data_IF_273330714419
#
_entry.id   IF_273330714419
#
_cell.length_a   1.000
_cell.length_b   1.000
_cell.length_c   1.000
_cell.angle_alpha   90.00
_cell.angle_beta   90.00
_cell.angle_gamma   90.00
#
_symmetry.space_group_name_H-M   'P 1'
#
loop_
_entity.id
_entity.type
_entity.pdbx_description
1 polymer ?
#
# COMPACT_ATOMS: atom_id res chain seq x y z
N UNK A 1 13.09 -0.50 -25.88
CA UNK A 1 12.36 -0.11 -24.71
C UNK A 1 10.94 0.26 -24.91
N UNK A 2 10.48 -0.24 -24.06
CA UNK A 2 8.46 -0.31 -24.71
C UNK A 2 7.88 0.30 -22.68
N UNK A 3 7.99 1.09 -22.44
CA UNK A 3 7.12 1.50 -21.21
C UNK A 3 5.88 1.10 -21.10
N UNK A 4 5.41 0.06 -20.90
CA UNK A 4 4.29 -0.43 -20.97
C UNK A 4 4.06 -0.49 -19.07
N UNK A 5 4.70 0.48 -18.43
CA UNK A 5 4.46 0.77 -17.58
C UNK A 5 2.88 0.91 -16.66
N UNK A 6 2.11 0.14 -15.52
CA UNK A 6 0.93 0.24 -15.15
C UNK A 6 0.68 1.65 -14.54
N UNK A 7 -0.68 2.13 -15.30
CA UNK A 7 -0.94 3.11 -15.43
C UNK A 7 -2.48 2.99 -14.53
N UNK A 8 -3.11 3.89 -13.68
CA UNK A 8 -4.67 4.08 -12.91
C UNK A 8 -5.25 5.07 -13.86
N UNK A 9 -5.99 5.00 -14.65
CA UNK A 9 -6.78 5.98 -15.03
C UNK A 9 -8.45 6.22 -14.48
N UNK A 10 -8.80 7.62 -14.71
CA UNK A 10 -10.19 8.29 -13.90
C UNK A 10 -10.73 7.72 -15.31
N UNK A 11 -11.92 6.87 -14.86
CA UNK A 11 -12.85 6.98 -16.07
C UNK A 11 -14.23 8.02 -15.41
N UNK A 12 -14.68 8.80 -15.73
CA UNK A 12 -15.52 9.69 -15.49
C UNK A 12 -16.84 8.93 -15.70
N UNK A 13 -17.69 9.11 -14.59
CA UNK A 13 -18.91 8.44 -14.58
C UNK A 13 -19.75 8.93 -13.55
N UNK A 14 -21.49 8.45 -13.40
CA UNK A 14 -21.64 9.04 -11.97
C UNK A 14 -22.15 7.57 -11.13
N UNK A 15 -21.30 7.31 -10.31
CA UNK A 15 -20.27 8.15 -9.85
C UNK A 15 -18.47 7.82 -10.73
N UNK A 16 -17.61 8.49 -10.26
CA UNK A 16 -15.87 8.20 -11.20
C UNK A 16 -15.56 6.84 -10.74
N UNK A 17 -14.50 6.25 -11.11
CA UNK A 17 -14.12 5.19 -10.84
C UNK A 17 -12.50 4.98 -11.28
N UNK A 18 -12.15 4.46 -10.34
CA UNK A 18 -10.50 4.57 -11.21
C UNK A 18 -10.18 3.02 -11.57
N UNK A 19 -9.79 2.72 -12.88
CA UNK A 19 -8.83 1.79 -13.50
C UNK A 19 -7.62 1.46 -13.83
N UNK A 20 -7.23 0.21 -13.52
CA UNK A 20 -5.65 -0.03 -13.80
C UNK A 20 -5.87 -0.85 -14.90
N UNK A 21 -4.93 0.16 -15.70
CA UNK A 21 -4.75 0.10 -17.34
C UNK A 21 -3.35 -0.63 -17.61
N UNK A 22 -2.94 -1.65 -18.59
CA UNK A 22 -1.46 -1.81 -18.87
C UNK A 22 -1.68 -3.58 -18.74
N UNK A 23 -0.49 -3.74 -19.87
CA UNK A 23 -0.21 -5.54 -20.50
C UNK A 23 0.47 -5.87 -18.83
N UNK A 24 -0.50 -5.90 -17.66
CA UNK A 24 0.27 -6.79 -16.64
C UNK A 24 -0.03 -8.51 -16.50
N UNK A 25 -0.24 -8.78 -17.33
CA UNK A 25 -0.74 -10.25 -17.07
C UNK A 25 0.31 -11.02 -16.74
N UNK A 26 1.06 -11.13 -17.54
CA UNK A 26 2.46 -12.01 -17.45
C UNK A 26 3.21 -11.33 -16.00
N UNK A 27 3.26 -10.54 -16.00
CA UNK A 27 4.24 -9.52 -15.00
C UNK A 27 4.03 -9.57 -13.86
N UNK A 28 2.35 -9.38 -13.43
CA UNK A 28 1.73 -9.51 -12.29
C UNK A 28 1.43 -11.06 -12.16
N UNK A 29 1.49 -12.36 -12.56
CA UNK A 29 1.85 -13.10 -12.41
C UNK A 29 2.89 -14.13 -11.83
N UNK A 30 4.12 -13.56 -12.33
CA UNK A 30 5.18 -13.65 -12.36
C UNK A 30 5.68 -13.17 -10.58
N UNK A 31 5.22 -11.90 -10.42
CA UNK A 31 5.78 -10.55 -8.95
C UNK A 31 5.05 -11.04 -7.98
N UNK A 32 3.68 -11.44 -8.25
CA UNK A 32 2.72 -11.61 -7.12
C UNK A 32 2.21 -12.77 -6.87
N UNK A 33 2.77 -14.10 -7.49
CA UNK A 33 1.65 -15.30 -7.95
C UNK A 33 0.45 -15.21 -8.21
N UNK A 34 -0.33 -14.14 -8.38
CA UNK A 34 -1.82 -14.38 -8.37
C UNK A 34 -2.35 -13.88 -10.00
N UNK A 35 -3.78 -13.78 -10.43
CA UNK A 35 -4.30 -13.80 -11.59
C UNK A 35 -4.19 -12.95 -11.70
N UNK A 36 -4.54 -12.96 -13.03
CA UNK A 36 -5.25 -11.26 -13.57
C UNK A 36 -6.44 -10.87 -12.94
N UNK A 37 -7.72 -11.52 -12.71
CA UNK A 37 -8.81 -11.42 -11.93
C UNK A 37 -8.56 -11.03 -10.66
N UNK A 38 -7.82 -11.81 -9.92
CA UNK A 38 -7.45 -11.65 -8.64
C UNK A 38 -6.81 -9.98 -8.34
N UNK A 39 -5.44 -9.52 -9.32
CA UNK A 39 -5.45 -8.48 -9.33
C UNK A 39 -6.53 -7.51 -9.30
N UNK A 40 -6.94 -7.80 -10.39
CA UNK A 40 -8.30 -6.49 -10.95
C UNK A 40 -9.42 -6.26 -8.98
N UNK A 41 -9.33 -7.95 -8.61
CA UNK A 41 -10.46 -7.26 -7.65
C UNK A 41 -9.37 -6.67 -5.87
N UNK A 42 -8.27 -7.36 -6.22
CA UNK A 42 -7.52 -6.76 -4.88
C UNK A 42 -7.75 -4.80 -5.04
N UNK A 43 -7.10 -4.47 -6.33
CA UNK A 43 -7.28 -3.23 -6.85
C UNK A 43 -8.58 -2.76 -6.35
N UNK A 44 -9.74 -3.04 -7.21
CA UNK A 44 -10.93 -2.53 -6.63
C UNK A 44 -11.46 -3.03 -5.48
N UNK A 45 -11.21 -3.26 -4.58
CA UNK A 45 -10.95 -3.97 -3.06
C UNK A 45 -10.25 -2.63 -2.07
N UNK A 46 -8.93 -2.41 -2.54
CA UNK A 46 -7.87 -1.49 -1.70
C UNK A 46 -8.30 -0.31 -2.48
N UNK A 47 -8.20 0.08 -3.52
CA UNK A 47 -8.12 1.25 -4.41
C UNK A 47 -9.91 1.94 -4.26
N UNK A 48 -10.19 1.09 -4.80
CA UNK A 48 -11.58 1.76 -5.70
C UNK A 48 -13.05 1.53 -4.00
N UNK A 49 -12.64 1.14 -3.57
CA UNK A 49 -13.16 0.93 -1.82
C UNK A 49 -12.77 1.57 -0.88
N UNK A 50 -11.79 1.10 -0.06
CA UNK A 50 -11.11 1.24 1.11
C UNK A 50 -10.41 2.58 1.02
N UNK A 51 -9.86 2.97 -0.13
CA UNK A 51 -9.24 4.35 -0.05
C UNK A 51 -10.07 5.42 -0.67
N UNK A 52 -10.91 5.57 -1.23
CA UNK A 52 -12.18 6.42 -1.49
C UNK A 52 -12.84 6.47 -0.16
N UNK A 53 -13.56 5.19 0.51
CA UNK A 53 -13.87 5.75 1.85
C UNK A 53 -13.03 5.74 2.53
N UNK A 54 -11.89 5.82 3.17
CA UNK A 54 -10.66 6.72 3.94
C UNK A 54 -10.74 8.09 3.46
N UNK A 55 -10.62 8.59 2.20
CA UNK A 55 -10.90 10.28 1.96
C UNK A 55 -12.07 10.83 1.96
N UNK A 56 -13.25 10.06 1.45
CA UNK A 56 -14.41 10.70 2.25
C UNK A 56 -14.62 10.89 3.65
N UNK A 57 -14.40 10.11 4.80
CA UNK A 57 -14.09 10.25 6.14
C UNK A 57 -13.66 10.95 6.58
N UNK A 58 -12.18 11.25 5.41
CA UNK A 58 -11.31 12.72 6.04
C UNK A 58 -12.14 13.81 5.92
N UNK A 59 -12.75 14.09 4.86
CA UNK A 59 -13.22 14.96 4.37
C UNK A 59 -14.29 14.85 4.94
N UNK A 60 -15.50 14.77 5.84
CA UNK A 60 -15.94 14.58 6.48
C UNK A 60 -15.79 15.03 7.68
N UNK A 61 -14.70 14.52 8.80
CA UNK A 61 -13.77 15.07 9.76
C UNK A 61 -13.46 16.54 9.54
N UNK A 62 -12.99 16.60 8.49
CA UNK A 62 -12.55 17.96 8.08
C UNK A 62 -13.52 19.33 8.26
N UNK A 63 -14.48 18.43 7.64
CA UNK A 63 -15.66 19.81 7.31
C UNK A 63 -15.89 19.92 8.86
N UNK A 64 -15.95 19.19 9.86
CA UNK A 64 -16.33 19.86 11.31
C UNK A 64 -15.71 20.35 11.97
N UNK A 65 -14.05 19.85 11.74
CA UNK A 65 -13.30 20.09 12.78
C UNK A 65 -11.97 21.63 12.20
N UNK A 66 -11.64 21.54 10.88
CA UNK A 66 -11.06 22.01 9.54
C UNK A 66 -10.20 21.40 9.19
N UNK A 67 -9.23 21.76 8.87
CA UNK A 67 -8.28 21.38 7.45
C UNK A 67 -6.94 21.27 8.32
N UNK A 68 -6.54 21.59 9.88
CA UNK A 68 -5.29 22.22 10.65
C UNK A 68 -5.07 20.00 11.16
N UNK A 69 -6.06 19.22 11.36
CA UNK A 69 -5.53 18.13 11.66
C UNK A 69 -4.92 17.22 11.07
N UNK A 70 -5.26 17.69 9.54
CA UNK A 70 -4.62 17.08 8.28
C UNK A 70 -2.86 16.86 8.94
N UNK A 71 -2.53 17.96 8.92
CA UNK A 71 -1.19 17.89 9.24
C UNK A 71 -0.68 17.47 10.25
N UNK A 72 -1.21 17.41 11.42
CA UNK A 72 -1.03 16.44 12.81
C UNK A 72 -1.40 14.70 12.19
N UNK A 73 -2.04 14.46 11.66
CA UNK A 73 -2.16 13.25 11.19
C UNK A 73 -1.16 12.52 10.49
N UNK A 74 -0.82 13.06 9.23
CA UNK A 74 0.41 12.84 8.90
C UNK A 74 1.61 12.84 9.83
N UNK A 75 2.27 13.94 10.28
CA UNK A 75 3.01 14.24 11.47
C UNK A 75 3.30 12.42 12.03
N UNK A 76 2.60 11.99 12.84
CA UNK A 76 1.69 11.14 13.57
C UNK A 76 2.17 9.76 12.71
N UNK A 77 1.23 9.98 11.64
CA UNK A 77 1.40 8.35 10.89
C UNK A 77 3.42 8.30 10.52
N UNK A 78 3.85 9.46 10.03
CA UNK A 78 5.05 9.52 9.48
C UNK A 78 5.99 8.75 11.12
N UNK A 79 5.54 8.73 11.92
CA UNK A 79 6.29 8.71 13.28
C UNK A 79 6.31 6.93 13.27
N UNK A 80 4.60 6.55 13.20
CA UNK A 80 4.25 5.26 13.40
C UNK A 80 4.90 4.65 12.28
N UNK A 81 4.99 5.18 11.34
CA UNK A 81 5.72 4.38 10.05
C UNK A 81 7.38 4.36 10.33
N UNK A 82 8.00 5.10 10.79
CA UNK A 82 9.38 4.83 11.42
C UNK A 82 9.60 4.24 12.37
N UNK A 83 8.98 4.20 13.34
CA UNK A 83 8.90 3.09 14.44
C UNK A 83 8.28 1.52 14.12
N UNK A 84 7.62 1.64 13.23
CA UNK A 84 7.10 -0.11 12.73
C UNK A 84 8.94 -0.41 12.01
N UNK A 85 9.28 0.41 11.10
CA UNK A 85 10.22 -0.27 10.44
C UNK A 85 11.80 -0.23 11.14
N UNK A 86 12.00 0.38 11.82
CA UNK A 86 12.63 -0.14 13.47
C UNK A 86 12.90 -0.86 14.02
N UNK A 87 11.64 -1.26 14.62
CA UNK A 87 10.94 -2.75 14.80
C UNK A 87 11.35 -3.64 13.96
N UNK A 88 10.90 -3.95 12.53
CA UNK A 88 11.17 -4.85 11.78
C UNK A 88 12.82 -5.08 11.43
N UNK A 89 13.38 -3.63 11.50
CA UNK A 89 14.86 -3.88 11.18
C UNK A 89 15.39 -4.70 12.42
N UNK A 90 15.04 -4.72 13.76
CA UNK A 90 15.56 -5.04 14.91
C UNK A 90 15.19 -6.42 14.95
N UNK A 91 14.17 -6.76 14.48
CA UNK A 91 13.47 -8.22 14.25
C UNK A 91 14.11 -9.11 13.32
N UNK A 92 14.99 -8.27 12.27
CA UNK A 92 15.23 -9.29 11.32
C UNK A 92 16.79 -9.18 11.73
N UNK A 93 17.38 -8.29 12.54
CA UNK A 93 18.81 -8.36 13.13
C UNK A 93 18.71 -9.58 13.98
N UNK A 94 17.64 -9.95 15.04
CA UNK A 94 17.45 -10.49 16.03
C UNK A 94 17.34 -12.03 15.56
N UNK A 95 17.23 -12.57 14.45
CA UNK A 95 16.89 -13.27 14.05
C UNK A 95 18.35 -14.18 12.78
N UNK A 96 18.50 -12.91 12.66
CA UNK A 96 19.73 -13.15 12.56
C UNK A 96 20.92 -13.62 12.85
N UNK A 97 21.68 -12.67 14.40
CA UNK A 97 21.89 -13.06 15.16
C UNK A 97 21.69 -14.47 15.77
N UNK A 98 20.38 -15.12 16.19
CA UNK A 98 20.07 -16.34 16.67
C UNK A 98 20.52 -17.29 15.65
N UNK A 99 20.83 -16.94 14.49
CA UNK A 99 21.16 -17.98 13.04
C UNK A 99 22.73 -18.44 13.02
N UNK A 100 23.59 -16.94 12.99
CA UNK A 100 24.73 -17.05 13.34
C UNK A 100 25.23 -17.92 15.02
N UNK A 101 24.75 -17.56 15.79
CA UNK A 101 25.46 -18.05 17.23
C UNK A 101 24.37 -19.82 17.43
N UNK A 102 23.49 -20.18 16.13
CA UNK A 102 23.91 -21.97 16.55
C UNK A 102 24.73 -22.24 15.30
N UNK A 103 25.84 -21.81 14.96
CA UNK A 103 26.94 -21.79 14.16
C UNK A 103 28.15 -22.39 14.80
N UNK A 104 28.45 -22.29 16.15
CA UNK A 104 29.61 -22.57 16.85
C UNK A 104 29.21 -23.10 17.99
N UNK A 105 29.24 -24.88 17.83
CA UNK A 105 29.28 -25.67 18.45
C UNK A 105 30.05 -26.93 17.74
N UNK A 106 31.08 -27.00 17.48
CA UNK A 106 32.42 -28.17 17.21
C UNK A 106 33.17 -28.64 18.18
#
# INVERSE_FOLDING_TARGET
MSTKDLRVELKPASPSRMILKGTYGEKIHRAFGVTRQGVRWRFQHIFGKIYIEAFSTILAIEKIFGTELREYAIRVSKEKYALRKEAQRRGLKALLNCRENRGLHF
#
